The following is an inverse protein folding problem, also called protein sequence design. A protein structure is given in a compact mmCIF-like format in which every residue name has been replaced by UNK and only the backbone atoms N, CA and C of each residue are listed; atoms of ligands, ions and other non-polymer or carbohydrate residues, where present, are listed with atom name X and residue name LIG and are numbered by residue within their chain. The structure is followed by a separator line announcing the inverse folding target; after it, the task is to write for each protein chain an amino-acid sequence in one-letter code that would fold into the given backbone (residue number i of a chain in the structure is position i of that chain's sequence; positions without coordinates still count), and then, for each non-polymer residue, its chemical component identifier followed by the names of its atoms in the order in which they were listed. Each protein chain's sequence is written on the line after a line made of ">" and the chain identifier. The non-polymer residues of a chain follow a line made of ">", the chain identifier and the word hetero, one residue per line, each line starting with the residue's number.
data_IF_667550342013
#
_entry.id   IF_667550342013
#
_cell.length_a   1.000
_cell.length_b   1.000
_cell.length_c   1.000
_cell.angle_alpha   90.00
_cell.angle_beta   90.00
_cell.angle_gamma   90.00
#
_symmetry.space_group_name_H-M   'P 1'
#
loop_
_entity.id
_entity.type
_entity.pdbx_description
1 polymer ?
#
# COMPACT_ATOMS: atom_id res chain seq x y z
N UNK A 1 24.47 1.80 19.13
CA UNK A 1 23.28 1.66 18.19
C UNK A 1 22.49 2.10 18.08
N UNK A 2 21.83 1.95 16.75
CA UNK A 2 20.81 3.23 16.30
C UNK A 2 19.88 3.45 17.11
N UNK A 3 19.48 4.87 17.30
CA UNK A 3 18.14 5.29 17.69
C UNK A 3 16.65 4.83 16.80
N UNK A 4 16.04 4.15 17.85
CA UNK A 4 14.49 3.95 17.43
C UNK A 4 13.33 4.33 18.02
N UNK A 5 12.88 5.34 16.76
CA UNK A 5 11.60 6.21 17.12
C UNK A 5 10.38 5.00 17.13
N UNK A 6 9.19 5.11 17.57
CA UNK A 6 8.26 4.19 17.90
C UNK A 6 6.65 5.45 17.60
N UNK A 7 6.24 4.96 16.43
CA UNK A 7 5.31 5.86 16.22
C UNK A 7 3.76 5.08 16.70
N UNK A 8 2.96 5.39 17.00
CA UNK A 8 1.42 4.80 17.95
C UNK A 8 0.32 5.49 16.51
N UNK A 9 0.34 4.26 15.98
CA UNK A 9 -0.40 4.21 14.68
C UNK A 9 -2.14 4.66 15.36
N UNK A 10 -2.42 4.56 17.04
CA UNK A 10 -3.74 4.91 17.22
C UNK A 10 -4.16 6.23 17.52
N UNK A 11 -2.80 7.04 17.70
CA UNK A 11 -2.37 8.50 18.07
C UNK A 11 -2.60 9.30 16.73
N UNK A 12 -2.11 8.88 15.65
CA UNK A 12 -1.60 9.62 14.41
C UNK A 12 -2.39 8.73 13.43
N UNK A 13 -3.21 10.37 12.50
CA UNK A 13 -3.87 9.66 11.14
C UNK A 13 -2.48 9.53 9.60
N UNK A 14 -3.21 7.93 9.66
CA UNK A 14 -2.18 7.19 8.44
C UNK A 14 -3.17 8.04 7.07
N UNK A 15 -2.32 8.54 6.48
CA UNK A 15 -2.41 8.90 4.72
C UNK A 15 -2.09 8.04 3.97
N UNK A 16 -2.42 7.16 3.22
CA UNK A 16 -1.46 6.44 2.14
C UNK A 16 -0.64 5.44 2.43
N UNK A 17 -0.92 4.87 3.64
CA UNK A 17 0.34 3.75 4.41
C UNK A 17 1.76 5.15 5.31
N UNK A 18 1.48 6.43 5.19
CA UNK A 18 2.46 7.01 5.72
C UNK A 18 1.61 8.26 7.10
N UNK A 19 2.43 8.23 7.98
CA UNK A 19 2.58 9.17 9.30
C UNK A 19 3.30 10.45 9.39
N UNK A 20 2.64 11.41 9.59
CA UNK A 20 3.39 13.03 9.51
C UNK A 20 4.43 13.06 10.14
N UNK A 21 4.74 12.27 11.02
CA UNK A 21 5.74 11.94 11.77
C UNK A 21 7.04 11.35 10.84
N UNK A 22 6.52 10.61 10.07
CA UNK A 22 7.30 9.78 9.15
C UNK A 22 7.98 10.65 7.92
N UNK A 23 7.08 11.06 7.74
CA UNK A 23 7.13 12.25 5.92
C UNK A 23 8.06 13.09 6.24
N UNK A 24 7.83 13.78 7.33
CA UNK A 24 8.96 14.98 7.80
C UNK A 24 10.48 13.95 8.43
N UNK A 25 10.53 13.12 9.23
CA UNK A 25 12.02 12.27 9.08
C UNK A 25 12.49 12.17 7.50
N UNK A 26 11.94 11.75 6.60
CA UNK A 26 12.28 11.79 5.11
C UNK A 26 12.20 12.92 4.36
N UNK A 27 11.52 13.76 4.62
CA UNK A 27 12.26 15.05 4.52
C UNK A 27 13.34 15.79 4.43
N UNK A 28 13.42 15.59 6.29
CA UNK A 28 15.12 15.67 6.22
C UNK A 28 16.18 15.10 6.45
N UNK A 29 15.86 13.84 5.76
CA UNK A 29 16.88 12.79 5.13
C UNK A 29 17.46 13.77 3.70
N UNK A 30 16.62 13.69 3.22
CA UNK A 30 16.68 14.38 1.89
C UNK A 30 17.27 15.75 1.64
N UNK A 31 16.44 16.53 2.59
CA UNK A 31 17.33 17.74 2.32
C UNK A 31 19.06 18.02 2.78
N UNK A 32 19.09 16.54 3.62
CA UNK A 32 20.89 16.33 3.92
C UNK A 32 21.20 15.71 2.61
N UNK A 33 20.72 14.87 1.83
CA UNK A 33 21.60 14.71 0.44
C UNK A 33 21.76 13.08 0.78
N UNK A 34 20.46 12.19 2.25
CA UNK A 34 21.10 11.38 2.78
C UNK A 34 19.89 10.02 1.61
N UNK A 35 19.95 8.97 1.95
CA UNK A 35 19.06 7.92 1.58
C UNK A 35 18.24 7.36 2.54
N UNK A 36 17.39 6.90 2.62
CA UNK A 36 15.87 6.29 3.05
C UNK A 36 15.70 5.15 2.54
N UNK A 37 15.49 3.91 3.71
CA UNK A 37 14.98 2.59 3.27
C UNK A 37 13.29 2.84 3.98
N UNK A 38 12.42 2.55 3.26
CA UNK A 38 11.11 2.33 3.72
C UNK A 38 11.08 0.55 3.49
N UNK A 39 10.75 0.18 4.87
CA UNK A 39 10.22 -1.11 4.73
C UNK A 39 8.70 -1.54 5.05
N UNK A 40 8.46 -2.09 4.15
CA UNK A 40 6.89 -2.27 4.24
C UNK A 40 6.20 -3.84 4.42
N UNK A 41 5.76 -4.34 5.35
CA UNK A 41 5.07 -6.10 5.37
C UNK A 41 4.54 -6.55 4.13
N UNK A 42 5.17 -7.57 3.52
CA UNK A 42 4.25 -7.80 2.71
C UNK A 42 3.14 -9.00 3.25
N UNK A 43 3.88 -10.06 4.57
CA UNK A 43 3.21 -10.57 5.06
C UNK A 43 2.30 -10.36 6.41
N UNK A 44 0.98 -10.36 6.18
CA UNK A 44 0.03 -9.56 7.18
C UNK A 44 -1.39 -8.83 6.53
N UNK A 45 -1.48 -8.69 5.28
CA UNK A 45 -2.47 -7.82 5.13
C UNK A 45 -3.08 -9.44 4.19
N UNK A 46 -3.81 -9.63 4.56
CA UNK A 46 -4.78 -10.83 3.28
C UNK A 46 -5.42 -10.09 2.63
N UNK A 47 -5.86 -10.07 1.42
CA UNK A 47 -6.30 -9.18 0.41
C UNK A 47 -7.74 -9.01 0.36
N UNK A 48 -8.23 -8.39 1.48
CA UNK A 48 -9.46 -7.90 1.82
C UNK A 48 -9.85 -6.96 1.03
N UNK A 49 -11.06 -6.89 0.66
CA UNK A 49 -11.63 -6.16 -0.07
C UNK A 49 -11.41 -4.51 1.03
N UNK A 50 -10.76 -3.90 0.72
CA UNK A 50 -10.79 -2.75 1.95
C UNK A 50 -11.15 -1.39 1.19
N UNK A 51 -11.86 -0.32 1.94
CA UNK A 51 -12.20 0.75 1.42
C UNK A 51 -10.66 1.72 2.30
N UNK A 52 -10.08 2.44 1.58
CA UNK A 52 -9.02 3.10 1.71
C UNK A 52 -9.59 4.53 2.30
N UNK A 53 -11.05 4.98 2.66
CA UNK A 53 -11.13 6.18 3.21
C UNK A 53 -11.76 5.71 4.26
N UNK A 54 -12.03 4.99 4.64
CA UNK A 54 -12.89 4.78 5.67
C UNK A 54 -13.02 3.26 6.62
N UNK A 55 -11.79 2.46 5.70
CA UNK A 55 -11.62 1.08 6.63
C UNK A 55 -12.83 0.01 6.79
N UNK A 56 -13.78 0.68 6.08
CA UNK A 56 -14.89 -0.55 5.73
C UNK A 56 -13.97 -1.88 5.09
N UNK A 57 -14.08 -3.35 5.38
CA UNK A 57 -14.07 -4.35 4.99
C UNK A 57 -14.85 -5.48 4.58
N UNK A 58 -14.82 -5.96 3.47
CA UNK A 58 -15.78 -6.92 2.71
C UNK A 58 -15.82 -8.24 3.82
N UNK A 59 -17.57 -8.60 4.19
CA UNK A 59 -17.07 -9.76 4.97
C UNK A 59 -17.81 -10.69 4.33
N UNK A 60 -18.01 -12.31 4.90
CA UNK A 60 -18.83 -13.07 4.22
C UNK A 60 -20.08 -13.24 4.56
N UNK A 61 -21.14 -13.00 4.26
CA UNK A 61 -21.87 -13.48 5.05
C UNK A 61 -22.58 -15.12 5.45
N UNK A 62 -21.90 -15.67 4.75
CA UNK A 62 -21.78 -17.36 5.20
C UNK A 62 -21.42 -17.96 6.47
N UNK A 63 -20.14 -16.91 6.62
CA UNK A 63 -19.09 -17.71 7.60
C UNK A 63 -17.96 -16.92 8.35
N UNK A 64 -18.69 -15.18 8.04
CA UNK A 64 -18.03 -14.20 8.96
C UNK A 64 -16.53 -13.89 8.39
N UNK A 65 -15.68 -15.03 7.40
CA UNK A 65 -14.54 -14.67 7.25
C UNK A 65 -14.17 -13.26 6.17
N UNK A 66 -13.28 -12.90 5.71
CA UNK A 66 -12.89 -11.43 5.24
C UNK A 66 -12.94 -11.67 3.81
N UNK A 67 -13.29 -11.03 2.79
CA UNK A 67 -13.66 -11.38 1.79
C UNK A 67 -12.45 -10.66 0.88
N UNK A 68 -12.05 -11.61 -0.09
CA UNK A 68 -10.61 -11.02 -1.20
C UNK A 68 -11.36 -10.25 -2.06
N UNK A 69 -11.15 -9.28 -2.70
CA UNK A 69 -11.50 -8.23 -4.24
C UNK A 69 -10.63 -8.67 -4.94
N UNK A 70 -10.96 -9.70 -5.91
CA UNK A 70 -9.99 -10.12 -7.35
C UNK A 70 -10.49 -8.75 -8.52
N UNK A 71 -9.62 -8.43 -8.59
CA UNK A 71 -9.91 -6.94 -9.39
C UNK A 71 -10.18 -7.27 -11.04
N UNK A 72 -9.26 -8.38 -11.61
CA UNK A 72 -9.51 -8.46 -12.60
C UNK A 72 -10.84 -9.33 -13.26
N UNK A 73 -11.73 -9.64 -12.02
CA UNK A 73 -13.08 -10.09 -12.18
C UNK A 73 -14.05 -8.62 -11.44
N UNK A 74 -13.18 -8.30 -10.93
CA UNK A 74 -14.70 -7.41 -9.85
C UNK A 74 -14.97 -8.31 -9.06
N UNK A 75 -14.65 -9.79 -8.51
CA UNK A 75 -15.50 -10.08 -7.35
C UNK A 75 -14.69 -9.73 -5.99
N UNK A 76 -15.30 -9.86 -4.92
CA UNK A 76 -15.30 -10.52 -3.79
C UNK A 76 -15.65 -11.95 -3.45
N UNK A 77 -14.49 -12.57 -3.16
CA UNK A 77 -14.66 -14.18 -2.57
C UNK A 77 -14.08 -14.32 -1.15
N UNK A 78 -14.58 -15.17 -1.17
CA UNK A 78 -14.94 -16.00 0.40
C UNK A 78 -13.72 -16.95 0.20
N UNK A 79 -12.57 -17.05 0.63
CA UNK A 79 -11.60 -18.59 0.48
C UNK A 79 -11.90 -19.64 1.71
N UNK A 80 -12.56 -19.17 2.62
CA UNK A 80 -13.04 -19.77 3.68
C UNK A 80 -14.36 -20.86 2.85
N UNK A 81 -15.30 -20.50 2.52
CA UNK A 81 -16.55 -21.37 2.17
C UNK A 81 -17.02 -21.31 0.47
N UNK A 82 -16.25 -20.35 -0.11
CA UNK A 82 -16.04 -20.21 -1.67
C UNK A 82 -16.98 -19.19 -2.17
N UNK A 83 -17.75 -18.60 -1.16
CA UNK A 83 -19.30 -17.76 -2.24
C UNK A 83 -18.18 -16.80 -2.59
N UNK A 84 -18.85 -15.87 -3.23
CA UNK A 84 -18.51 -14.82 -4.49
C UNK A 84 -19.76 -13.98 -4.36
N UNK A 85 -19.42 -12.78 -4.60
CA UNK A 85 -20.37 -11.65 -5.06
C UNK A 85 -19.61 -10.04 -5.76
N UNK A 86 -20.28 -9.80 -6.35
CA UNK A 86 -19.81 -8.38 -6.88
C UNK A 86 -18.97 -7.29 -6.03
N UNK A 87 -17.83 -6.43 -6.60
CA UNK A 87 -17.30 -6.40 -5.53
C UNK A 87 -18.12 -4.69 -6.19
N UNK A 88 -19.15 -4.19 -4.62
CA UNK A 88 -19.27 -3.01 -4.99
C UNK A 88 -18.65 -1.26 -5.45
N UNK A 89 -19.46 -0.71 -6.59
CA UNK A 89 -18.56 0.70 -7.49
C UNK A 89 -18.35 1.60 -6.08
N UNK A 90 -18.93 1.39 -5.20
CA UNK A 90 -19.01 2.90 -4.21
C UNK A 90 -18.58 2.26 -2.74
N UNK A 91 -17.91 2.52 -1.91
CA UNK A 91 -17.88 2.13 -0.58
C UNK A 91 -19.18 1.94 0.18
N UNK A 92 -19.63 0.83 0.63
CA UNK A 92 -21.24 0.74 1.65
C UNK A 92 -21.19 1.92 2.69
N UNK A 93 -19.75 2.08 3.23
CA UNK A 93 -19.82 3.27 4.22
C UNK A 93 -19.58 3.97 4.17
N UNK A 94 -18.84 5.13 3.29
CA UNK A 94 -18.57 6.10 3.10
C UNK A 94 -18.99 6.70 1.59
N UNK A 95 -19.58 6.01 0.72
CA UNK A 95 -19.76 6.18 -0.80
C UNK A 95 -18.54 6.30 -1.39
N UNK A 96 -17.52 6.37 -1.28
CA UNK A 96 -16.35 6.46 -1.86
C UNK A 96 -15.85 5.36 -3.05
N UNK A 97 -15.26 6.10 -4.06
CA UNK A 97 -15.58 4.89 -5.66
C UNK A 97 -14.32 3.44 -5.03
N UNK A 98 -13.40 3.83 -4.24
CA UNK A 98 -11.79 3.22 -4.18
C UNK A 98 -12.22 1.75 -3.38
N UNK A 99 -12.37 0.53 -3.71
CA UNK A 99 -11.92 -1.03 -3.14
C UNK A 99 -10.64 -1.06 -3.69
N UNK A 100 -9.87 -1.54 -2.69
CA UNK A 100 -8.80 -1.92 -3.02
C UNK A 100 -7.81 -3.59 -2.76
N UNK A 101 -7.29 -4.15 -3.83
CA UNK A 101 -6.61 -5.78 -3.08
C UNK A 101 -5.13 -5.16 -2.32
N UNK A 102 -5.24 -6.19 -1.28
CA UNK A 102 -3.35 -6.07 -1.13
C UNK A 102 -2.56 -6.62 -2.14
N UNK A 103 -1.40 -5.60 -2.11
CA UNK A 103 -0.53 -5.35 -3.26
C UNK A 103 -0.57 -4.14 -3.05
N UNK A 104 -1.82 -3.14 -2.69
CA UNK A 104 -1.73 -1.63 -2.64
C UNK A 104 -0.84 -1.06 -2.11
N UNK A 105 -0.06 -2.09 -0.75
CA UNK A 105 0.36 -1.22 0.40
C UNK A 105 1.92 -0.69 0.24
N UNK A 106 2.62 -1.70 -0.62
CA UNK A 106 3.86 -1.22 -1.26
C UNK A 106 3.83 -0.01 -2.71
N UNK A 107 2.89 -0.35 -3.18
CA UNK A 107 2.55 0.64 -4.30
C UNK A 107 1.91 2.11 -3.63
N UNK A 108 1.11 2.18 -3.03
CA UNK A 108 0.29 3.35 -2.01
C UNK A 108 1.91 4.31 -1.89
N UNK A 109 2.06 3.60 -0.87
CA UNK A 109 3.06 4.21 -0.59
C UNK A 109 4.12 4.73 -1.49
N UNK A 110 4.54 3.81 -2.45
CA UNK A 110 5.61 4.69 -3.61
C UNK A 110 4.91 5.75 -4.04
N UNK A 111 3.50 5.54 -4.38
CA UNK A 111 2.53 6.50 -5.32
C UNK A 111 3.02 8.20 -4.19
N UNK A 112 2.36 8.15 -3.12
CA UNK A 112 2.17 8.71 -2.27
C UNK A 112 3.70 9.43 -2.09
N UNK A 113 5.04 8.86 -2.00
CA UNK A 113 6.37 9.01 -2.12
C UNK A 113 6.25 9.84 -3.25
N UNK A 114 6.16 9.40 -4.05
CA UNK A 114 6.53 10.73 -5.47
C UNK A 114 5.58 11.37 -5.00
N UNK A 115 4.62 11.58 -4.83
CA UNK A 115 3.54 12.84 -4.86
C UNK A 115 4.35 13.96 -3.48
N UNK A 116 4.74 13.62 -2.48
CA UNK A 116 4.89 14.35 -1.60
C UNK A 116 6.10 14.85 -1.38
N UNK A 117 7.18 13.98 -2.22
CA UNK A 117 8.63 14.33 -2.51
C UNK A 117 9.20 14.02 -4.24
N UNK A 118 8.60 14.84 -4.86
CA UNK A 118 8.66 14.61 -7.00
C UNK A 118 10.07 14.84 -7.14
N UNK A 119 10.79 15.74 -6.24
CA UNK A 119 12.21 15.63 -6.48
C UNK A 119 13.31 14.27 -6.02
N UNK A 120 12.81 13.74 -5.63
CA UNK A 120 13.07 12.27 -5.29
C UNK A 120 13.18 10.96 -5.84
N UNK A 121 14.27 10.48 -6.05
CA UNK A 121 14.42 9.46 -7.07
C UNK A 121 13.50 8.08 -5.86
N UNK A 122 12.64 7.23 -6.55
CA UNK A 122 12.14 6.62 -5.38
C UNK A 122 12.55 5.48 -6.37
N UNK A 123 12.68 3.96 -5.60
CA UNK A 123 12.74 2.87 -6.13
C UNK A 123 11.80 1.75 -5.36
N UNK A 124 11.33 0.99 -5.81
CA UNK A 124 10.94 0.02 -5.40
C UNK A 124 11.37 -1.73 -5.24
N UNK A 125 11.98 -1.90 -4.32
CA UNK A 125 12.71 -3.79 -4.00
C UNK A 125 11.64 -4.40 -3.90
N UNK A 126 11.47 -5.29 -4.66
CA UNK A 126 10.87 -6.99 -3.71
C UNK A 126 11.36 -7.58 -3.79
N UNK A 127 11.57 -8.32 -2.70
CA UNK A 127 11.87 -9.59 -2.18
C UNK A 127 11.38 -10.97 -3.57
N UNK A 128 10.49 -11.01 -4.19
CA UNK A 128 10.26 -11.99 -4.85
C UNK A 128 10.96 -11.61 -6.68
N UNK A 129 11.96 -10.49 -6.78
CA UNK A 129 12.77 -10.28 -7.71
C UNK A 129 13.65 -10.96 -7.79
N UNK A 130 14.15 -11.77 -6.60
CA UNK A 130 15.33 -12.20 -6.48
C UNK A 130 15.55 -13.89 -6.95
N UNK A 131 14.77 -14.85 -7.29
CA UNK A 131 14.78 -16.75 -7.79
C UNK A 131 14.98 -16.27 -9.28
N UNK A 132 15.97 -15.10 -10.11
CA UNK A 132 16.64 -15.42 -11.40
C UNK A 132 17.78 -15.17 -11.51
N UNK A 133 19.30 -15.99 -11.30
CA UNK A 133 19.96 -15.65 -11.82
C UNK A 133 19.90 -14.76 -12.76
N UNK A 134 21.04 -13.39 -12.31
CA UNK A 134 21.29 -13.04 -14.04
C UNK A 134 20.89 -11.71 -14.53
N UNK A 135 19.82 -10.74 -13.81
CA UNK A 135 19.17 -9.75 -14.21
C UNK A 135 19.00 -8.78 -13.50
N UNK A 136 19.94 -7.84 -12.90
CA UNK A 136 19.88 -6.46 -12.44
C UNK A 136 18.63 -5.96 -12.88
N UNK A 137 17.70 -6.22 -13.35
CA UNK A 137 17.04 -5.52 -14.41
C UNK A 137 16.04 -4.28 -14.45
N UNK A 138 16.33 -3.47 -14.28
CA UNK A 138 16.08 -2.20 -15.21
C UNK A 138 15.37 -1.23 -14.15
N UNK A 139 15.24 -0.33 -13.45
CA UNK A 139 14.68 0.89 -12.41
C UNK A 139 13.68 1.03 -13.32
N UNK A 140 12.45 0.56 -12.90
CA UNK A 140 11.04 1.36 -13.63
C UNK A 140 11.49 3.19 -13.09
N UNK A 141 12.38 3.78 -13.79
CA UNK A 141 12.04 5.10 -13.26
C UNK A 141 10.71 5.72 -14.39
N UNK A 142 9.47 6.11 -13.87
CA UNK A 142 8.38 6.86 -14.45
C UNK A 142 9.31 8.30 -14.62
N UNK A 143 9.43 8.73 -15.87
CA UNK A 143 10.21 9.56 -16.70
C UNK A 143 9.25 11.02 -16.12
N UNK A 144 9.91 12.17 -14.51
CA UNK A 144 9.44 13.18 -14.51
C UNK A 144 10.50 14.15 -15.42
N UNK A 145 10.02 14.51 -15.83
CA UNK A 145 10.67 15.84 -16.81
C UNK A 145 9.72 15.90 -18.25
N UNK A 146 9.89 17.56 -18.42
CA UNK A 146 10.30 18.57 -17.61
C UNK A 146 9.21 19.76 -17.81
N UNK A 147 10.19 20.45 -17.30
CA UNK A 147 9.58 21.93 -17.01
C UNK A 147 10.76 22.75 -16.54
#
# INVERSE_FOLDING_TARGET
>A
MPRVHLVDLKSVPVHNGLTAPVVKALAGRLERGEQSIVYVNRRGFAPVGVCADCGWQGKCRRCDASLTLHQGSGLLRCHHCGASRNAPLSCPACGQQALYHVGAGTQRVESELGRLFPAARVLRLDSDSTAGKGRLNRPVGYPLGRG
#
